data_IF_468455712552
#
_entry.id   IF_468455712552
#
_cell.length_a   1.000
_cell.length_b   1.000
_cell.length_c   1.000
_cell.angle_alpha   90.00
_cell.angle_beta   90.00
_cell.angle_gamma   90.00
#
_symmetry.space_group_name_H-M   'P 1'
#
loop_
_entity.id
_entity.type
_entity.pdbx_description
1 polymer ?
#
# COMPACT_ATOMS: atom_id res chain seq x y z
N UNK A 1 12.52 -0.68 -34.59
CA UNK A 1 10.79 -0.46 -34.10
C UNK A 1 10.72 -1.11 -32.96
N UNK A 2 9.28 -1.31 -32.46
CA UNK A 2 8.88 -2.20 -30.85
C UNK A 2 9.68 -3.43 -31.60
N UNK A 3 9.02 -4.26 -32.36
CA UNK A 3 9.59 -5.73 -32.80
C UNK A 3 11.33 -5.75 -32.71
N UNK A 4 11.96 -4.83 -33.33
CA UNK A 4 13.41 -4.93 -32.93
C UNK A 4 13.93 -4.92 -31.56
N UNK A 5 13.68 -3.59 -30.74
CA UNK A 5 13.60 -3.71 -29.52
C UNK A 5 13.40 -4.59 -28.59
N UNK A 6 12.19 -5.79 -29.26
CA UNK A 6 11.71 -6.48 -28.02
C UNK A 6 12.98 -7.84 -28.56
N UNK A 7 13.54 -7.85 -29.60
CA UNK A 7 14.29 -9.44 -29.98
C UNK A 7 15.46 -8.83 -28.87
N UNK A 8 15.85 -7.85 -29.30
CA UNK A 8 17.12 -7.07 -27.93
C UNK A 8 16.97 -7.38 -27.48
N UNK A 9 16.04 -7.28 -26.75
CA UNK A 9 15.62 -7.15 -25.21
C UNK A 9 15.68 -8.59 -24.60
N UNK A 10 14.92 -9.41 -25.52
CA UNK A 10 15.23 -11.09 -25.35
C UNK A 10 16.36 -12.01 -25.51
N UNK A 11 16.68 -11.19 -26.74
CA UNK A 11 18.33 -11.38 -26.06
C UNK A 11 19.58 -11.37 -25.45
N UNK A 12 19.13 -10.25 -24.28
CA UNK A 12 19.81 -9.88 -23.31
C UNK A 12 19.54 -10.92 -21.93
N UNK A 13 20.84 -10.87 -21.77
CA UNK A 13 21.06 -12.14 -20.42
C UNK A 13 20.73 -10.58 -19.02
N UNK A 14 20.42 -11.06 -17.80
CA UNK A 14 19.78 -10.34 -16.79
C UNK A 14 20.71 -9.44 -16.67
N UNK A 15 22.16 -9.24 -16.76
CA UNK A 15 22.93 -8.22 -16.34
C UNK A 15 22.70 -7.08 -17.87
N UNK A 16 22.31 -7.17 -18.95
CA UNK A 16 21.88 -6.31 -19.41
C UNK A 16 21.01 -5.56 -19.76
N UNK A 17 19.25 -6.25 -19.12
CA UNK A 17 18.66 -5.89 -18.75
C UNK A 17 18.26 -5.05 -17.19
N UNK A 18 19.28 -5.06 -16.58
CA UNK A 18 19.68 -4.30 -15.37
C UNK A 18 19.75 -3.48 -15.59
N UNK A 19 21.14 -2.97 -16.60
CA UNK A 19 22.08 -1.91 -16.79
C UNK A 19 20.73 -1.05 -17.55
N UNK A 20 19.76 -1.50 -18.92
CA UNK A 20 18.61 -0.84 -19.68
C UNK A 20 17.66 -0.59 -18.67
N UNK A 21 17.13 -0.76 -17.67
CA UNK A 21 16.68 -0.47 -16.42
C UNK A 21 17.23 0.70 -15.54
N UNK A 22 18.24 0.63 -15.07
CA UNK A 22 19.16 1.61 -14.28
C UNK A 22 19.22 2.49 -15.10
N UNK A 23 19.75 2.57 -16.53
CA UNK A 23 20.01 3.98 -17.60
C UNK A 23 18.41 4.55 -17.71
N UNK A 24 17.38 3.88 -17.78
CA UNK A 24 16.14 4.35 -17.63
C UNK A 24 15.46 5.28 -16.04
N UNK A 25 16.51 4.57 -14.92
CA UNK A 25 16.20 5.23 -13.75
C UNK A 25 17.46 5.88 -13.16
N UNK A 26 18.83 6.13 -13.73
CA UNK A 26 19.78 6.73 -13.63
C UNK A 26 19.56 8.13 -13.70
N UNK A 27 18.67 9.19 -14.21
CA UNK A 27 18.67 10.62 -14.46
C UNK A 27 17.58 11.65 -13.62
N UNK A 28 17.13 10.56 -12.45
CA UNK A 28 15.66 10.65 -11.50
C UNK A 28 16.21 11.64 -10.13
N UNK A 29 16.22 13.38 -10.50
CA UNK A 29 16.32 13.73 -8.86
C UNK A 29 14.92 13.27 -8.14
N UNK A 30 14.82 13.58 -7.03
CA UNK A 30 13.93 13.31 -6.01
C UNK A 30 12.33 13.90 -6.64
N UNK A 31 12.27 14.63 -7.55
CA UNK A 31 11.08 15.07 -7.85
C UNK A 31 10.80 14.89 -9.50
N UNK A 32 11.73 14.36 -10.34
CA UNK A 32 11.15 13.67 -11.49
C UNK A 32 10.60 12.36 -11.55
N UNK A 33 9.68 12.11 -12.27
CA UNK A 33 8.73 11.04 -12.83
C UNK A 33 9.54 9.86 -13.32
N UNK A 34 9.35 8.87 -13.28
CA UNK A 34 9.71 7.34 -13.59
C UNK A 34 9.01 7.40 -15.21
N UNK A 35 9.30 7.08 -16.21
CA UNK A 35 9.54 6.64 -17.84
C UNK A 35 8.16 5.99 -17.64
N UNK A 36 7.38 6.45 -18.80
CA UNK A 36 5.86 5.95 -18.77
C UNK A 36 6.11 4.18 -19.24
N UNK A 37 7.52 3.86 -19.89
CA UNK A 37 7.47 2.86 -20.41
C UNK A 37 7.23 1.70 -18.90
N UNK A 38 7.03 1.91 -17.78
CA UNK A 38 6.96 1.06 -16.83
C UNK A 38 5.19 1.21 -16.30
N UNK A 39 4.36 1.97 -16.80
CA UNK A 39 2.97 1.99 -16.75
C UNK A 39 2.17 0.29 -17.85
N UNK A 40 3.17 -0.17 -18.43
CA UNK A 40 3.08 -1.40 -19.06
C UNK A 40 3.20 -2.89 -18.04
N UNK A 41 3.92 -2.77 -17.02
CA UNK A 41 3.52 -3.58 -15.63
C UNK A 41 2.76 -2.92 -15.07
N UNK A 42 1.99 -4.06 -13.85
CA UNK A 42 0.62 -3.68 -12.93
C UNK A 42 0.86 -4.87 -11.91
N UNK A 43 0.50 -4.08 -11.05
CA UNK A 43 0.38 -5.15 -9.70
C UNK A 43 -1.04 -4.98 -8.77
N UNK A 44 -1.52 -6.13 -8.39
CA UNK A 44 -2.86 -5.93 -7.97
C UNK A 44 -2.69 -6.42 -6.32
N UNK A 45 -2.64 -5.87 -5.45
CA UNK A 45 -2.51 -6.23 -4.11
C UNK A 45 -3.84 -6.02 -3.11
N UNK A 46 -4.01 -7.54 -2.31
CA UNK A 46 -5.49 -8.02 -1.38
C UNK A 46 -4.70 -6.78 -0.18
N UNK A 47 -4.98 -5.48 0.34
CA UNK A 47 -4.49 -4.78 1.24
C UNK A 47 -5.18 -4.71 2.65
N UNK A 48 -4.86 -5.12 3.74
CA UNK A 48 -5.50 -5.42 4.57
C UNK A 48 -4.70 -4.14 6.11
N UNK A 49 -5.42 -3.19 6.23
CA UNK A 49 -4.43 -2.05 6.54
C UNK A 49 -5.51 -1.30 7.87
N UNK A 50 -5.40 -0.50 8.72
CA UNK A 50 -5.98 0.37 9.72
C UNK A 50 -6.89 1.87 8.87
N UNK A 51 -8.45 1.76 8.95
CA UNK A 51 -9.17 2.52 8.76
C UNK A 51 -8.47 4.13 8.34
N UNK A 52 -7.64 4.24 9.45
CA UNK A 52 -7.22 5.52 9.44
C UNK A 52 -6.25 5.88 8.87
N UNK A 53 -5.64 4.87 8.70
CA UNK A 53 -4.27 5.22 7.75
C UNK A 53 -4.76 4.86 5.87
N UNK A 54 -6.02 4.34 5.89
CA UNK A 54 -6.76 3.59 4.26
C UNK A 54 -7.49 5.43 4.34
N UNK A 55 -7.60 5.79 4.92
CA UNK A 55 -8.55 7.06 4.67
C UNK A 55 -7.33 8.40 4.37
N UNK A 56 -6.31 8.41 4.60
CA UNK A 56 -4.93 9.21 3.66
C UNK A 56 -4.35 8.25 2.47
N UNK A 57 -4.20 6.74 2.63
CA UNK A 57 -3.62 6.31 0.99
C UNK A 57 -4.77 6.16 0.17
N UNK A 58 -5.99 6.43 0.02
CA UNK A 58 -7.31 6.19 -1.05
C UNK A 58 -6.87 7.49 -1.38
N UNK A 59 -5.77 8.89 -1.21
CA UNK A 59 -6.06 9.87 -2.36
C UNK A 59 -4.81 9.61 -3.08
N UNK A 60 -4.66 8.39 -3.29
CA UNK A 60 -3.67 7.89 -4.80
C UNK A 60 -5.18 7.65 -5.72
N UNK A 61 -4.81 8.47 -6.32
CA UNK A 61 -6.06 8.78 -7.51
C UNK A 61 -5.84 7.57 -9.01
N UNK A 62 -4.05 7.59 -9.22
CA UNK A 62 -3.99 7.24 -10.30
C UNK A 62 -3.74 5.33 -10.12
N UNK A 63 -4.82 4.84 -9.48
CA UNK A 63 -4.55 3.78 -9.03
C UNK A 63 -6.35 2.77 -9.64
N UNK A 64 -6.60 1.93 -9.29
CA UNK A 64 -8.44 1.30 -8.82
C UNK A 64 -8.08 0.61 -7.78
N UNK A 65 -9.21 1.29 -7.16
CA UNK A 65 -9.85 0.53 -5.81
C UNK A 65 -10.58 -0.01 -5.12
N UNK A 66 -10.67 -1.65 -5.15
CA UNK A 66 -11.76 -1.60 -4.83
C UNK A 66 -12.37 -2.15 -3.37
N UNK A 67 -13.07 -0.78 -2.62
CA UNK A 67 -13.33 -1.08 -1.26
C UNK A 67 -14.40 -2.94 -0.42
N UNK A 68 -13.88 -3.41 0.43
CA UNK A 68 -15.30 -4.12 1.00
C UNK A 68 -15.19 -3.25 1.84
N UNK A 69 -16.66 -2.79 2.58
CA UNK A 69 -17.57 -2.23 3.42
C UNK A 69 -17.23 -2.25 4.58
N UNK A 70 -16.54 -0.77 5.28
CA UNK A 70 -16.20 -0.76 6.61
C UNK A 70 -16.57 -1.75 7.54
N UNK A 71 -16.10 -2.51 8.50
CA UNK A 71 -16.84 -3.70 9.42
C UNK A 71 -15.59 -3.75 10.11
N UNK A 72 -16.37 -4.19 12.02
CA UNK A 72 -15.41 -5.02 12.93
C UNK A 72 -14.90 -5.96 12.73
N UNK A 73 -14.58 -6.89 11.70
CA UNK A 73 -14.46 -8.37 11.49
C UNK A 73 -12.93 -8.58 11.10
N UNK A 74 -12.34 -7.42 10.94
CA UNK A 74 -10.75 -7.39 10.68
C UNK A 74 -10.03 -7.60 12.34
N UNK A 75 -10.82 -6.97 13.01
CA UNK A 75 -10.33 -6.62 14.38
C UNK A 75 -9.33 -5.08 14.40
N UNK A 76 -9.44 -4.49 15.67
CA UNK A 76 -8.51 -3.29 15.84
C UNK A 76 -7.10 -3.28 16.06
N UNK A 77 -6.51 -2.46 15.70
CA UNK A 77 -4.83 -1.87 16.07
C UNK A 77 -4.66 -1.35 17.01
N UNK A 78 -4.24 -1.70 18.10
CA UNK A 78 -3.98 -0.59 18.92
C UNK A 78 -2.85 -0.51 19.37
N UNK A 79 -2.60 1.01 18.93
CA UNK A 79 -1.01 1.56 18.80
C UNK A 79 -0.21 1.45 19.85
N UNK A 80 1.38 1.04 19.86
CA UNK A 80 2.23 0.85 20.22
C UNK A 80 1.93 1.85 21.91
N UNK A 81 2.00 3.36 21.20
CA UNK A 81 1.81 4.79 22.16
C UNK A 81 0.74 4.41 23.52
N UNK A 82 -0.78 3.55 22.95
CA UNK A 82 -1.43 3.30 23.63
C UNK A 82 -0.88 2.28 24.82
N UNK A 83 -0.78 1.31 24.56
CA UNK A 83 -0.06 0.40 25.32
C UNK A 83 1.43 0.53 26.53
N UNK A 84 2.19 1.71 25.79
CA UNK A 84 3.11 2.35 26.73
C UNK A 84 2.56 3.66 27.17
N UNK A 85 1.49 4.21 27.61
CA UNK A 85 0.96 4.66 28.37
C UNK A 85 -0.21 3.74 29.48
N UNK A 86 -0.24 2.17 29.20
CA UNK A 86 -0.94 1.96 30.11
C UNK A 86 -2.21 1.50 29.71
N UNK A 87 -2.79 1.99 28.84
CA UNK A 87 -4.20 2.12 28.30
C UNK A 87 -4.83 0.73 27.46
N UNK A 88 -3.97 0.21 27.04
CA UNK A 88 -4.06 -0.66 26.25
C UNK A 88 -5.06 -2.17 26.25
N UNK A 89 -5.47 -2.25 27.59
CA UNK A 89 -6.32 -3.17 27.78
C UNK A 89 -8.08 -2.09 27.85
N UNK A 90 -7.77 -1.65 28.59
CA UNK A 90 -8.86 -0.25 28.28
C UNK A 90 -9.72 0.05 26.66
N UNK A 91 -8.30 0.51 26.06
CA UNK A 91 -8.54 0.61 24.73
C UNK A 91 -9.64 -0.79 23.93
N UNK A 92 -8.75 -1.84 24.41
CA UNK A 92 -9.43 -3.39 23.52
C UNK A 92 -10.96 -3.37 23.39
N UNK A 93 -10.89 -3.02 25.17
CA UNK A 93 -12.67 -2.99 25.57
C UNK A 93 -13.56 -2.48 24.63
N UNK A 94 -12.78 -0.96 24.65
CA UNK A 94 -13.98 -0.14 23.69
C UNK A 94 -13.74 -0.83 22.69
N UNK A 95 -12.88 -0.89 21.96
CA UNK A 95 -13.25 -1.73 20.33
C UNK A 95 -13.72 -2.69 20.26
N UNK A 96 -14.17 -3.79 21.39
CA UNK A 96 -15.09 -5.03 21.36
C UNK A 96 -16.37 -4.38 21.86
N UNK A 97 -16.70 -3.27 22.40
CA UNK A 97 -18.08 -3.01 22.44
C UNK A 97 -18.30 -2.13 21.11
N UNK A 98 -17.21 -1.40 20.30
CA UNK A 98 -17.83 -0.86 18.86
C UNK A 98 -17.96 -1.81 18.34
N UNK A 99 -17.53 -3.36 18.64
CA UNK A 99 -18.04 -4.25 17.35
C UNK A 99 -18.86 -4.61 17.54
N UNK A 100 -19.56 -4.79 19.01
CA UNK A 100 -21.00 -5.19 19.36
C UNK A 100 -21.62 -4.57 19.23
N UNK A 101 -21.46 -3.02 18.65
CA UNK A 101 -22.44 -2.15 18.15
C UNK A 101 -22.53 -1.75 17.07
N UNK A 102 -21.38 -1.82 16.60
CA UNK A 102 -21.57 -2.22 14.82
C UNK A 102 -22.29 -3.47 14.23
N UNK A 103 -22.07 -4.47 15.28
CA UNK A 103 -22.86 -6.15 14.90
C UNK A 103 -23.99 -5.86 15.05
N UNK A 104 -24.87 -5.27 16.34
CA UNK A 104 -25.99 -5.00 16.64
C UNK A 104 -26.83 -4.25 15.52
N UNK A 105 -26.08 -3.75 15.11
CA UNK A 105 -26.58 -2.23 13.70
C UNK A 105 -26.72 -2.66 12.22
N UNK A 106 -25.20 -3.59 11.97
CA UNK A 106 -25.67 -4.21 10.94
C UNK A 106 -26.65 -5.88 10.51
N UNK A 107 -27.42 -5.88 11.72
CA UNK A 107 -28.42 -6.73 11.35
C UNK A 107 -29.25 -6.43 10.76
N UNK A 108 -29.87 -5.10 10.38
CA UNK A 108 -31.20 -4.52 9.99
C UNK A 108 -30.16 -3.46 9.07
N UNK A 109 -28.97 -2.75 9.36
CA UNK A 109 -28.99 -1.56 8.67
C UNK A 109 -27.10 -1.77 8.46
N UNK A 110 -26.87 -2.62 7.39
CA UNK A 110 -25.46 -2.94 6.82
C UNK A 110 -24.80 -1.81 6.77
N UNK A 111 -25.39 -1.10 5.80
CA UNK A 111 -24.76 -0.04 5.31
C UNK A 111 -24.34 0.87 6.15
N UNK A 112 -25.12 1.85 7.10
CA UNK A 112 -25.13 2.44 8.53
C UNK A 112 -24.26 2.05 9.63
N UNK A 113 -24.23 0.44 9.50
CA UNK A 113 -23.38 0.37 10.26
C UNK A 113 -21.75 0.99 10.50
N UNK A 114 -21.29 0.88 9.18
CA UNK A 114 -20.15 1.61 9.10
C UNK A 114 -19.78 3.12 9.54
N UNK A 115 -20.76 3.32 10.04
CA UNK A 115 -20.26 4.38 11.04
C UNK A 115 -20.01 4.60 12.52
N UNK A 116 -20.35 3.66 12.72
CA UNK A 116 -20.24 2.96 14.24
C UNK A 116 -18.48 2.65 14.56
N UNK A 117 -17.78 2.22 13.16
CA UNK A 117 -16.73 1.47 13.12
C UNK A 117 -15.82 2.51 13.15
N UNK A 118 -14.67 2.66 14.00
CA UNK A 118 -13.51 3.01 14.76
C UNK A 118 -12.16 3.31 13.84
N UNK A 119 -11.51 4.18 13.38
CA UNK A 119 -10.58 4.20 13.11
C UNK A 119 -9.53 3.17 13.04
N UNK A 120 -9.60 2.63 14.29
CA UNK A 120 -8.58 1.64 14.70
C UNK A 120 -8.85 -0.03 13.73
N UNK A 121 -9.98 -0.10 13.56
CA UNK A 121 -10.59 -0.94 13.12
C UNK A 121 -9.20 -1.51 11.38
N UNK A 122 -9.31 -2.63 11.02
CA UNK A 122 -8.93 -2.86 10.11
C UNK A 122 -9.65 -2.70 8.56
N UNK A 123 -9.60 -1.92 7.47
CA UNK A 123 -10.35 -2.07 6.63
C UNK A 123 -9.55 -3.15 5.46
N UNK A 124 -10.05 -3.89 4.95
CA UNK A 124 -9.78 -4.68 3.09
C UNK A 124 -10.07 -3.63 2.28
N UNK A 125 -9.04 -3.52 1.07
CA UNK A 125 -9.11 -2.98 -0.09
C UNK A 125 -8.15 -3.71 -1.26
N UNK A 126 -8.93 -3.86 -2.20
CA UNK A 126 -7.98 -4.54 -3.37
C UNK A 126 -7.24 -2.77 -4.15
N UNK A 127 -6.11 -3.21 -4.20
CA UNK A 127 -5.35 -2.24 -5.05
C UNK A 127 -4.73 -2.85 -6.38
N UNK A 128 -5.59 -2.08 -7.28
CA UNK A 128 -4.24 -2.25 -8.59
C UNK A 128 -3.89 -1.16 -8.99
N UNK A 129 -2.31 -1.02 -9.42
CA UNK A 129 -1.85 -0.09 -9.85
C UNK A 129 -0.62 -0.09 -10.78
N UNK A 130 -0.44 0.18 -11.84
CA UNK A 130 1.08 0.54 -12.24
C UNK A 130 2.16 0.39 -11.81
N UNK A 131 3.35 -0.13 -12.28
CA UNK A 131 4.49 0.37 -11.63
C UNK A 131 4.79 1.79 -11.48
N UNK A 132 4.84 2.73 -12.36
CA UNK A 132 5.13 3.84 -12.09
C UNK A 132 4.51 4.74 -11.25
N UNK A 133 3.03 3.97 -10.96
CA UNK A 133 1.90 4.35 -9.83
C UNK A 133 2.67 4.12 -8.41
N UNK A 134 3.12 2.29 -8.66
CA UNK A 134 3.76 1.95 -7.73
C UNK A 134 5.13 2.80 -6.55
N UNK A 135 5.55 3.07 -7.88
CA UNK A 135 6.98 4.15 -7.21
C UNK A 135 6.56 5.41 -6.84
N UNK A 136 5.66 6.12 -7.56
CA UNK A 136 5.05 6.82 -6.93
C UNK A 136 4.80 7.12 -5.14
N UNK A 137 3.31 6.09 -4.97
CA UNK A 137 3.16 5.32 -4.07
C UNK A 137 4.36 5.11 -2.77
N UNK A 138 4.91 4.41 -2.97
CA UNK A 138 6.44 3.90 -2.26
C UNK A 138 7.17 5.21 -1.81
N UNK A 139 7.37 5.90 -2.85
CA UNK A 139 8.53 6.77 -2.56
C UNK A 139 7.69 8.17 -1.45
N UNK A 140 6.29 8.27 -1.75
CA UNK A 140 5.33 9.31 -0.97
C UNK A 140 5.26 8.50 0.25
N UNK A 141 4.91 7.24 0.56
CA UNK A 141 4.05 6.77 1.28
C UNK A 141 5.20 6.27 2.68
N UNK A 142 6.45 5.60 2.00
CA UNK A 142 7.46 5.91 2.83
C UNK A 142 8.07 6.59 3.89
N UNK A 143 8.13 7.95 3.52
CA UNK A 143 8.40 8.69 3.84
C UNK A 143 8.15 9.29 5.94
N UNK A 144 9.24 9.73 6.06
CA UNK A 144 9.00 9.88 7.72
C UNK A 144 7.99 10.89 8.19
N UNK A 145 7.46 11.71 7.75
CA UNK A 145 6.01 11.93 7.91
C UNK A 145 4.64 11.50 7.57
N UNK A 146 4.92 10.70 7.21
CA UNK A 146 4.28 9.49 7.05
C UNK A 146 3.13 8.89 8.31
N UNK A 147 2.25 8.27 8.67
CA UNK A 147 1.86 7.07 9.38
C UNK A 147 2.58 5.68 9.30
N UNK A 148 2.59 5.53 10.23
CA UNK A 148 3.52 4.00 10.32
C UNK A 148 2.73 3.04 9.51
N UNK A 149 1.33 2.59 9.80
CA UNK A 149 0.57 1.73 8.73
C UNK A 149 0.70 1.90 7.69
N UNK A 150 0.81 3.05 6.75
CA UNK A 150 0.85 3.00 5.10
C UNK A 150 2.43 3.15 5.24
N UNK A 151 3.27 3.36 5.73
CA UNK A 151 4.92 3.33 6.13
C UNK A 151 5.13 1.73 5.52
N UNK A 152 4.53 0.58 6.61
CA UNK A 152 4.96 -0.59 6.43
C UNK A 152 4.52 -1.30 5.51
N UNK A 153 2.86 -0.42 4.87
CA UNK A 153 2.39 -1.16 3.79
C UNK A 153 3.51 -0.90 2.57
N UNK A 154 3.75 0.42 2.50
CA UNK A 154 4.99 0.57 1.35
C UNK A 154 5.74 -0.80 0.96
N UNK A 155 6.47 -0.55 2.16
CA UNK A 155 7.26 -1.55 2.46
C UNK A 155 7.06 -3.07 1.85
N UNK A 156 5.71 -3.58 2.58
CA UNK A 156 5.73 -4.89 2.22
C UNK A 156 5.09 -5.36 0.74
N UNK A 157 4.64 -4.19 0.20
CA UNK A 157 4.20 -3.87 -1.57
C UNK A 157 5.50 -4.12 -2.07
N UNK A 158 6.76 -3.58 -1.76
CA UNK A 158 7.84 -3.51 -2.35
C UNK A 158 9.02 -4.37 -2.00
N UNK A 159 8.77 -5.24 -1.08
CA UNK A 159 8.77 -6.38 -0.94
C UNK A 159 8.32 -7.77 -1.65
N UNK A 160 6.88 -7.89 -2.02
CA UNK A 160 5.97 -8.19 -3.03
C UNK A 160 6.73 -8.62 -4.03
N UNK A 161 7.08 -6.97 -4.82
CA UNK A 161 7.51 -7.13 -6.02
C UNK A 161 8.87 -7.50 -6.10
N UNK A 162 9.46 -7.10 -5.25
CA UNK A 162 10.89 -7.71 -5.08
C UNK A 162 10.92 -9.40 -4.90
N UNK A 163 9.90 -10.16 -4.65
CA UNK A 163 9.90 -11.54 -4.86
C UNK A 163 9.85 -11.94 -6.32
N UNK A 164 8.96 -11.26 -6.73
CA UNK A 164 8.58 -11.60 -8.74
C UNK A 164 9.57 -10.78 -9.01
N UNK A 165 9.67 -9.79 -9.21
CA UNK A 165 10.71 -8.65 -10.47
C UNK A 165 11.66 -7.94 -9.50
N UNK A 166 12.68 -8.84 -8.84
CA UNK A 166 13.52 -7.86 -8.14
C UNK A 166 14.53 -7.04 -8.86
N UNK A 167 14.56 -6.95 -10.40
CA UNK A 167 15.31 -6.00 -11.24
C UNK A 167 14.40 -4.73 -11.25
N UNK A 168 13.08 -4.47 -11.37
CA UNK A 168 12.51 -3.64 -10.98
C UNK A 168 12.17 -3.13 -9.79
N UNK A 169 12.41 -3.77 -8.57
CA UNK A 169 11.55 -3.16 -7.52
C UNK A 169 12.80 -2.92 -7.06
N UNK A 170 13.95 -3.03 -7.37
CA UNK A 170 15.67 -2.28 -7.46
C UNK A 170 15.88 -0.88 -7.83
N UNK A 171 14.70 -0.38 -8.35
CA UNK A 171 14.99 0.67 -9.02
C UNK A 171 13.45 1.95 -8.09
N UNK A 172 13.42 1.49 -7.32
CA UNK A 172 12.26 1.86 -5.98
C UNK A 172 12.76 2.08 -5.09
N UNK A 173 12.50 3.63 -4.93
CA UNK A 173 13.41 4.20 -3.47
C UNK A 173 12.08 4.57 -2.91
N UNK A 174 12.67 3.76 -1.39
CA UNK A 174 11.65 4.01 -0.15
C UNK A 174 12.48 4.23 0.96
N UNK A 175 12.31 5.12 2.00
CA UNK A 175 12.63 5.45 3.38
C UNK A 175 12.81 4.99 3.64
N UNK A 176 13.72 4.34 4.75
CA UNK A 176 13.90 2.90 5.77
C UNK A 176 12.97 3.21 6.41
N UNK A 177 12.58 1.86 7.65
CA UNK A 177 11.52 2.18 8.35
C UNK A 177 12.34 2.55 9.87
N UNK A 178 12.89 3.48 9.94
CA UNK A 178 13.56 3.75 11.59
C UNK A 178 13.05 3.56 12.35
#
# INVERSE_FOLDING_TARGET
SYAEALERARAMGPEGRARVLDEGARRRTRHEQVTRAWETTAYTFDVLIDYGAFRDLQRHRLMTQIHQRVTAAHGALVPPEIDEAGMGEAFRRLMDEAREVHDAIAADLPEEAQYAVPLAFRKRTLMTMNLRELHHLVQLRSGPGGHISYRRLAHRMLDEVRRVHPALAAQIRATPLS
#
